data_IF_969597257971
#
_entry.id   IF_969597257971
#
_cell.length_a   1.000
_cell.length_b   1.000
_cell.length_c   1.000
_cell.angle_alpha   90.00
_cell.angle_beta   90.00
_cell.angle_gamma   90.00
#
_symmetry.space_group_name_H-M   'P 1'
#
loop_
_entity.id
_entity.type
_entity.pdbx_description
1 polymer ?
#
# COMPACT_ATOMS: atom_id res chain seq x y z
N UNK A 1 13.51 67.55 -30.15
CA UNK A 1 13.94 66.72 -29.11
C UNK A 1 13.42 66.76 -27.50
N UNK A 2 12.80 67.05 -27.10
CA UNK A 2 11.96 67.14 -26.11
C UNK A 2 10.49 66.82 -25.39
N UNK A 3 9.95 66.30 -26.45
CA UNK A 3 8.18 65.64 -26.28
C UNK A 3 8.87 63.83 -26.49
N UNK A 4 10.04 63.19 -26.57
CA UNK A 4 9.76 61.72 -27.13
C UNK A 4 10.21 61.17 -25.31
N UNK A 5 10.89 62.31 -24.56
CA UNK A 5 11.76 61.59 -22.82
C UNK A 5 10.25 61.68 -21.85
N UNK A 6 9.43 62.41 -22.66
CA UNK A 6 8.18 62.41 -21.17
C UNK A 6 7.39 61.01 -21.35
N UNK A 7 7.18 60.68 -22.85
CA UNK A 7 6.30 59.23 -23.33
C UNK A 7 7.13 57.71 -22.49
N UNK A 8 8.17 57.99 -22.56
CA UNK A 8 8.87 56.80 -21.91
C UNK A 8 9.10 56.66 -20.35
N UNK A 9 8.41 57.73 -20.01
CA UNK A 9 8.43 58.18 -18.06
C UNK A 9 7.00 57.48 -17.61
N UNK A 10 6.03 57.11 -18.42
CA UNK A 10 4.36 57.30 -18.19
C UNK A 10 3.94 56.07 -18.34
N UNK A 11 4.77 54.98 -18.54
CA UNK A 11 4.33 53.73 -19.01
C UNK A 11 4.74 52.58 -17.85
N UNK A 12 5.38 53.07 -16.82
CA UNK A 12 5.66 52.34 -15.60
C UNK A 12 4.52 52.09 -14.78
N UNK A 13 4.02 51.89 -14.69
CA UNK A 13 2.58 51.76 -12.86
C UNK A 13 1.53 50.92 -14.27
N UNK A 14 1.63 49.91 -14.69
CA UNK A 14 0.64 48.87 -13.93
C UNK A 14 1.53 47.82 -13.02
N UNK A 15 0.73 47.75 -11.84
CA UNK A 15 1.38 46.48 -11.23
C UNK A 15 1.52 45.40 -11.91
N UNK A 16 2.31 44.91 -11.88
CA UNK A 16 3.07 44.03 -12.28
C UNK A 16 2.09 42.75 -11.09
N UNK A 17 0.77 42.25 -11.43
CA UNK A 17 -0.23 41.38 -10.36
C UNK A 17 0.85 40.21 -10.66
N UNK A 18 1.79 40.61 -9.74
CA UNK A 18 2.52 39.29 -9.05
C UNK A 18 1.82 38.60 -8.09
N UNK A 19 0.38 37.29 -8.40
CA UNK A 19 -0.42 36.81 -7.63
C UNK A 19 0.36 36.50 -6.16
N UNK A 20 1.72 36.57 -5.94
CA UNK A 20 2.44 35.92 -4.53
C UNK A 20 2.65 37.10 -3.86
N UNK A 21 2.79 37.17 -3.04
CA UNK A 21 2.80 37.78 -1.57
C UNK A 21 4.40 38.19 -1.20
N UNK A 22 5.40 37.37 -1.51
CA UNK A 22 6.63 37.16 -1.77
C UNK A 22 7.58 36.44 -2.35
N UNK A 23 8.62 37.10 -3.18
CA UNK A 23 9.11 35.94 -4.26
C UNK A 23 9.27 34.66 -3.39
N UNK A 24 9.74 34.10 -2.10
CA UNK A 24 9.91 32.92 -1.67
C UNK A 24 9.00 32.19 -1.68
N UNK A 25 7.41 32.92 -1.67
CA UNK A 25 6.59 31.98 -2.18
C UNK A 25 6.11 31.50 -3.52
N UNK A 26 6.54 32.50 -3.85
CA UNK A 26 6.68 32.50 -5.45
C UNK A 26 7.40 30.67 -5.95
N UNK A 27 8.68 31.28 -5.20
CA UNK A 27 9.55 29.67 -5.72
C UNK A 27 8.82 28.79 -4.76
N UNK A 28 8.77 28.54 -3.57
CA UNK A 28 8.04 27.41 -3.36
C UNK A 28 6.89 26.80 -3.79
N UNK A 29 5.72 27.88 -4.38
CA UNK A 29 4.66 27.76 -5.55
C UNK A 29 5.46 26.92 -7.12
N UNK A 30 6.53 27.64 -7.30
CA UNK A 30 6.54 26.99 -8.99
C UNK A 30 7.75 25.25 -8.26
N UNK A 31 8.39 25.61 -6.96
CA UNK A 31 8.90 23.84 -6.75
C UNK A 31 7.75 22.92 -6.28
N UNK A 32 6.58 23.20 -5.85
CA UNK A 32 5.84 22.51 -5.92
C UNK A 32 4.97 21.82 -6.73
N UNK A 33 5.04 23.08 -7.73
CA UNK A 33 3.86 22.65 -9.28
C UNK A 33 4.90 21.75 -9.94
N UNK A 34 6.40 21.94 -10.37
CA UNK A 34 7.41 21.26 -10.79
C UNK A 34 7.86 19.86 -10.05
N UNK A 35 7.53 19.63 -9.46
CA UNK A 35 7.44 18.38 -8.41
C UNK A 35 6.31 17.59 -8.48
N UNK A 36 5.18 18.20 -8.59
CA UNK A 36 3.54 17.33 -8.95
C UNK A 36 3.73 16.74 -10.30
N UNK A 37 3.97 18.12 -10.88
CA UNK A 37 4.09 17.68 -12.71
C UNK A 37 5.10 16.24 -12.95
N UNK A 38 6.29 16.51 -12.21
CA UNK A 38 7.66 15.10 -11.94
C UNK A 38 6.62 13.90 -11.38
N UNK A 39 6.22 13.96 -10.34
CA UNK A 39 5.94 12.86 -9.64
C UNK A 39 4.02 12.33 -10.58
N UNK A 40 3.83 13.37 -11.10
CA UNK A 40 2.55 12.41 -11.98
C UNK A 40 3.22 12.12 -13.25
N UNK A 41 3.91 12.49 -13.83
CA UNK A 41 4.61 12.21 -14.96
C UNK A 41 5.48 10.55 -14.86
N UNK A 42 6.09 10.79 -13.61
CA UNK A 42 6.64 9.34 -13.15
C UNK A 42 5.56 8.39 -13.11
N UNK A 43 3.94 8.52 -12.31
CA UNK A 43 3.02 7.84 -12.24
C UNK A 43 2.73 7.44 -13.46
N UNK A 44 2.26 7.98 -14.27
CA UNK A 44 1.28 8.28 -15.60
C UNK A 44 2.83 7.31 -16.45
N UNK A 45 3.80 7.43 -16.41
CA UNK A 45 5.40 6.13 -17.28
C UNK A 45 4.72 4.91 -16.61
N UNK A 46 5.09 4.76 -14.98
CA UNK A 46 4.85 3.53 -14.42
C UNK A 46 3.59 2.72 -14.84
N UNK A 47 2.48 3.87 -15.02
CA UNK A 47 1.00 3.05 -15.32
C UNK A 47 1.30 2.83 -16.93
N UNK A 48 1.80 3.28 -18.14
CA UNK A 48 1.78 2.79 -19.41
C UNK A 48 3.00 1.92 -19.29
N UNK A 49 4.15 1.61 -18.90
CA UNK A 49 4.90 0.12 -19.18
C UNK A 49 4.62 -1.12 -18.30
N UNK A 50 3.35 -1.12 -17.52
CA UNK A 50 2.86 -2.34 -16.45
C UNK A 50 1.38 -2.26 -16.86
N UNK A 51 1.18 -1.36 -18.24
CA UNK A 51 -0.97 -1.44 -18.78
C UNK A 51 -0.97 -3.55 -19.63
N UNK A 52 0.40 -3.58 -19.93
CA UNK A 52 0.73 -4.99 -20.50
C UNK A 52 0.09 -6.08 -19.61
N UNK A 53 0.86 -6.04 -18.45
CA UNK A 53 0.53 -6.78 -17.45
C UNK A 53 -0.49 -6.84 -16.81
N UNK A 54 -1.27 -5.80 -16.80
CA UNK A 54 -2.32 -5.38 -15.97
C UNK A 54 -3.42 -6.18 -17.16
N UNK A 55 -4.11 -5.84 -18.29
CA UNK A 55 -4.68 -5.94 -18.95
C UNK A 55 -4.69 -7.57 -18.93
N UNK A 56 -3.70 -8.18 -19.32
CA UNK A 56 -3.22 -9.45 -19.09
C UNK A 56 -3.98 -10.66 -17.97
N UNK A 57 -3.33 -10.08 -16.51
CA UNK A 57 -3.50 -10.29 -15.12
C UNK A 57 -4.69 -9.89 -14.80
N UNK A 58 -5.27 -8.51 -14.32
CA UNK A 58 -6.00 -8.26 -14.01
C UNK A 58 -7.47 -7.94 -14.74
N UNK A 59 -7.53 -7.47 -16.17
CA UNK A 59 -8.92 -7.50 -16.93
C UNK A 59 -9.55 -8.79 -17.11
N UNK A 60 -8.56 -9.59 -17.43
CA UNK A 60 -9.41 -11.06 -17.68
C UNK A 60 -10.02 -11.67 -16.48
N UNK A 61 -9.83 -11.29 -15.46
CA UNK A 61 -10.42 -11.64 -14.60
C UNK A 61 -11.71 -11.18 -13.74
N UNK A 62 -12.83 -11.87 -13.44
CA UNK A 62 -13.71 -11.39 -12.87
C UNK A 62 -13.75 -10.70 -12.02
N UNK A 63 -14.87 -9.83 -11.90
CA UNK A 63 -14.63 -9.01 -10.87
C UNK A 63 -14.62 -9.67 -9.24
N UNK A 64 -13.82 -8.67 -8.23
CA UNK A 64 -13.53 -9.21 -7.32
C UNK A 64 -12.84 -7.75 -6.30
N UNK A 65 -13.03 -8.38 -5.02
CA UNK A 65 -12.33 -7.02 -4.11
C UNK A 65 -11.54 -6.46 -4.18
N UNK A 66 -10.40 -7.63 -4.46
CA UNK A 66 -8.64 -7.10 -4.77
C UNK A 66 -8.47 -6.54 -5.94
N UNK A 67 -9.55 -6.90 -6.71
CA UNK A 67 -9.29 -5.64 -8.41
C UNK A 67 -10.27 -4.50 -8.29
N UNK A 68 -10.81 -4.26 -7.30
CA UNK A 68 -11.64 -2.67 -7.31
C UNK A 68 -10.35 -1.86 -6.32
N UNK A 69 -9.73 -2.58 -5.08
CA UNK A 69 -8.47 -1.91 -4.54
C UNK A 69 -7.58 -1.84 -5.33
N UNK A 70 -6.90 -2.55 -6.47
CA UNK A 70 -6.23 -2.62 -7.37
C UNK A 70 -6.09 -1.54 -8.21
N UNK A 71 -7.79 -1.57 -8.83
CA UNK A 71 -8.02 0.09 -9.39
C UNK A 71 -8.44 1.66 -8.69
N UNK A 72 -8.36 1.57 -7.55
CA UNK A 72 -8.25 2.36 -6.49
C UNK A 72 -7.17 2.91 -6.35
N UNK A 73 -6.14 2.21 -5.83
CA UNK A 73 -4.55 2.42 -5.33
C UNK A 73 -4.10 3.27 -6.83
N UNK A 74 -4.45 2.85 -7.82
CA UNK A 74 -4.03 3.00 -8.91
C UNK A 74 -4.32 3.76 -9.80
N UNK A 75 -5.73 4.05 -9.85
CA UNK A 75 -6.08 5.63 -10.75
C UNK A 75 -6.38 6.33 -10.01
N UNK A 76 -6.80 6.04 -8.85
CA UNK A 76 -6.99 7.76 -7.65
C UNK A 76 -6.10 8.65 -7.35
N UNK A 77 -4.70 8.36 -7.43
CA UNK A 77 -3.80 8.94 -6.95
C UNK A 77 -3.61 9.45 -8.36
N UNK A 78 -3.36 9.46 -9.67
CA UNK A 78 -3.63 10.17 -10.99
C UNK A 78 -4.98 11.07 -10.83
N UNK A 79 -5.80 10.49 -10.62
CA UNK A 79 -6.99 11.25 -10.74
C UNK A 79 -7.01 13.03 -9.58
N UNK A 80 -6.01 12.61 -8.52
CA UNK A 80 -5.96 13.93 -7.30
C UNK A 80 -4.60 14.41 -7.94
N UNK A 81 -3.88 13.63 -8.44
CA UNK A 81 -2.98 14.82 -9.28
C UNK A 81 -3.11 15.21 -10.57
N UNK A 82 -3.72 14.98 -11.03
CA UNK A 82 -4.30 15.87 -12.45
C UNK A 82 -5.30 16.98 -11.68
N UNK A 83 -5.85 16.78 -10.64
CA UNK A 83 -7.02 17.76 -10.23
C UNK A 83 -5.93 19.21 -9.42
N UNK A 84 -4.93 18.53 -8.90
CA UNK A 84 -4.05 19.48 -7.90
C UNK A 84 -3.10 19.88 -9.52
N UNK A 85 -2.65 19.97 -10.73
CA UNK A 85 -2.21 20.54 -11.55
C UNK A 85 -2.80 21.36 -11.90
N UNK A 86 -4.43 21.34 -12.40
CA UNK A 86 -5.20 22.06 -12.71
C UNK A 86 -5.54 23.14 -11.91
N UNK A 87 -5.88 22.94 -10.63
CA UNK A 87 -6.00 24.30 -10.03
C UNK A 87 -4.44 24.99 -8.80
N UNK A 88 -3.78 24.38 -9.17
CA UNK A 88 -2.40 25.04 -8.64
C UNK A 88 -1.42 25.76 -9.89
N UNK A 89 -1.89 25.64 -11.25
CA UNK A 89 -1.10 26.53 -12.61
C UNK A 89 -1.52 27.81 -12.33
N UNK A 90 -1.01 28.33 -13.23
CA UNK A 90 -1.24 29.95 -13.88
C UNK A 90 -2.55 30.19 -14.46
N UNK A 91 -3.37 29.10 -14.81
CA UNK A 91 -5.04 29.27 -14.77
C UNK A 91 -5.59 29.72 -13.69
N UNK A 92 -5.49 29.95 -12.55
CA UNK A 92 -5.86 30.00 -11.36
C UNK A 92 -6.65 31.62 -11.37
N UNK A 93 -5.46 32.74 -11.78
CA UNK A 93 -5.66 33.72 -11.79
C UNK A 93 -7.22 34.51 -12.33
N UNK A 94 -7.61 33.19 -13.85
CA UNK A 94 -8.52 33.27 -14.61
C UNK A 94 -9.75 33.17 -14.16
N UNK A 95 -9.83 32.25 -12.86
CA UNK A 95 -11.50 31.78 -11.98
C UNK A 95 -11.22 32.40 -10.91
N UNK A 96 -11.90 33.51 -10.17
CA UNK A 96 -12.10 34.01 -9.05
C UNK A 96 -12.22 33.10 -8.60
N UNK A 97 -11.63 32.94 -7.64
CA UNK A 97 -11.67 31.64 -6.79
C UNK A 97 -11.95 32.04 -5.25
N UNK A 98 -13.32 31.88 -4.70
CA UNK A 98 -13.10 32.29 -3.46
C UNK A 98 -12.65 31.36 -2.75
N UNK A 99 -12.49 32.22 -1.34
CA UNK A 99 -11.98 31.32 0.09
C UNK A 99 -12.20 30.33 0.44
N UNK A 100 -13.43 30.08 0.29
CA UNK A 100 -14.39 29.25 0.74
C UNK A 100 -14.38 27.88 -0.06
N UNK A 101 -14.34 27.72 -1.42
CA UNK A 101 -13.69 26.98 -2.92
C UNK A 101 -12.30 26.65 -2.53
N UNK A 102 -11.18 27.08 -1.71
CA UNK A 102 -10.28 27.14 -1.30
C UNK A 102 -10.09 25.43 -0.53
N UNK A 103 -11.28 26.11 0.48
CA UNK A 103 -11.65 25.37 1.74
C UNK A 103 -11.99 24.21 1.86
N UNK A 104 -12.77 23.73 0.94
CA UNK A 104 -13.23 22.24 -0.04
C UNK A 104 -12.49 21.70 -1.15
N UNK A 105 -11.63 22.04 -1.68
CA UNK A 105 -10.53 22.00 -2.62
C UNK A 105 -9.85 21.11 -1.54
N UNK A 106 -9.39 21.81 -0.42
CA UNK A 106 -8.18 21.29 0.31
C UNK A 106 -8.84 19.82 1.19
N UNK A 107 -10.08 19.96 1.46
CA UNK A 107 -10.47 19.15 1.75
C UNK A 107 -10.41 17.52 1.06
N UNK A 108 -11.21 18.37 -0.07
CA UNK A 108 -11.23 17.14 -1.54
C UNK A 108 -9.68 16.27 -1.38
N UNK A 109 -8.28 17.15 -1.13
CA UNK A 109 -7.41 16.58 -1.50
C UNK A 109 -7.03 15.73 -0.29
N UNK A 110 -7.04 15.79 0.83
CA UNK A 110 -6.94 15.41 2.21
C UNK A 110 -7.43 14.18 2.54
N UNK A 111 -8.90 14.02 2.05
CA UNK A 111 -9.67 12.90 1.87
C UNK A 111 -9.51 11.52 1.06
N UNK A 112 -8.60 12.53 -0.10
CA UNK A 112 -8.48 11.54 -1.36
C UNK A 112 -7.32 10.84 -0.80
N UNK A 113 -6.19 12.29 -0.21
CA UNK A 113 -5.32 11.05 -0.07
C UNK A 113 -5.56 9.80 0.98
N UNK A 114 -6.13 10.18 2.41
CA UNK A 114 -6.21 9.15 3.52
C UNK A 114 -6.74 8.27 3.12
N UNK A 115 -7.78 8.29 1.85
CA UNK A 115 -8.30 7.34 1.46
C UNK A 115 -7.54 5.69 0.64
N UNK A 116 -6.54 6.60 -0.09
CA UNK A 116 -5.37 5.78 -0.66
C UNK A 116 -4.42 5.28 0.75
N UNK A 117 -4.29 6.19 1.24
CA UNK A 117 -3.07 5.41 2.23
C UNK A 117 -3.92 4.13 3.09
N UNK A 118 -5.17 4.57 3.78
CA UNK A 118 -6.05 4.01 4.00
C UNK A 118 -6.00 2.77 3.37
N UNK A 119 -6.00 2.74 1.65
CA UNK A 119 -6.31 1.32 1.25
C UNK A 119 -4.88 0.60 1.47
N UNK A 120 -3.95 1.39 1.16
CA UNK A 120 -2.70 0.69 1.05
C UNK A 120 -2.34 0.12 2.82
N UNK A 121 -2.55 0.60 3.78
CA UNK A 121 -2.06 -0.33 4.96
C UNK A 121 -3.22 -1.18 5.37
N UNK A 122 -4.74 -1.18 4.44
CA UNK A 122 -5.69 -2.47 4.48
C UNK A 122 -4.38 -3.73 3.65
N UNK A 123 -4.10 -3.33 2.67
CA UNK A 123 -3.64 -4.20 2.12
C UNK A 123 -2.07 -4.76 3.00
N UNK A 124 -1.57 -4.22 3.66
CA UNK A 124 -0.23 -4.54 4.89
C UNK A 124 -0.74 -5.13 6.10
N UNK A 125 -1.88 -5.00 5.77
CA UNK A 125 -2.77 -5.44 7.34
C UNK A 125 -3.12 -7.38 6.93
N UNK A 126 -3.86 -6.87 5.83
CA UNK A 126 -4.33 -8.18 5.43
C UNK A 126 -3.36 -9.25 4.99
N UNK A 127 -2.12 -8.77 4.44
CA UNK A 127 -0.82 -10.02 4.27
C UNK A 127 -0.65 -9.94 6.43
N UNK A 128 -0.20 -9.41 6.55
CA UNK A 128 -0.06 -10.08 7.92
C UNK A 128 -0.93 -10.70 8.89
N UNK A 129 -2.53 -10.79 8.24
CA UNK A 129 -3.58 -11.40 8.90
C UNK A 129 -3.03 -13.05 8.11
N UNK A 130 -2.72 -12.85 6.83
CA UNK A 130 -2.29 -14.28 6.13
C UNK A 130 -0.69 -14.85 6.69
N UNK A 131 0.11 -14.25 7.33
CA UNK A 131 1.25 -14.33 7.89
C UNK A 131 1.29 -15.08 9.22
N UNK A 132 0.28 -14.09 9.74
CA UNK A 132 -0.28 -14.70 11.50
C UNK A 132 -1.51 -15.62 11.46
N UNK A 133 -1.58 -16.47 10.64
CA UNK A 133 -2.56 -17.38 10.83
C UNK A 133 -2.76 -17.82 12.42
N UNK A 134 -4.25 -17.84 12.64
CA UNK A 134 -4.13 -18.44 14.08
C UNK A 134 -4.20 -17.57 15.31
N UNK A 135 -3.22 -16.57 15.43
CA UNK A 135 -2.93 -15.51 16.45
C UNK A 135 -3.95 -14.81 16.97
N UNK A 136 -4.96 -14.63 17.30
CA UNK A 136 -5.98 -13.65 17.60
C UNK A 136 -5.57 -12.56 18.05
N UNK A 137 -5.02 -12.61 19.08
CA UNK A 137 -3.71 -11.61 19.50
C UNK A 137 -3.68 -10.66 18.76
N UNK A 138 -2.41 -11.17 18.03
CA UNK A 138 -1.67 -9.68 16.69
C UNK A 138 -2.76 -9.44 16.06
N UNK A 139 -3.84 -10.02 15.30
CA UNK A 139 -4.96 -9.41 14.66
C UNK A 139 -5.82 -8.09 15.61
N UNK A 140 -5.78 -8.35 16.99
CA UNK A 140 -6.93 -7.24 17.68
C UNK A 140 -5.68 -6.52 18.24
N UNK A 141 -4.20 -6.45 18.23
CA UNK A 141 -3.66 -5.49 18.28
C UNK A 141 -3.18 -4.28 17.29
N UNK A 142 -3.12 -5.09 16.03
CA UNK A 142 -3.02 -4.52 14.68
C UNK A 142 -4.55 -3.28 14.78
N UNK A 143 -4.91 -4.18 14.94
CA UNK A 143 -6.85 -3.44 14.36
C UNK A 143 -6.98 -2.05 15.51
N UNK A 144 -6.11 -2.66 16.46
CA UNK A 144 -6.53 -1.28 17.37
C UNK A 144 -5.50 -0.31 17.16
N UNK A 145 -4.29 -0.83 16.61
CA UNK A 145 -3.12 0.55 16.10
C UNK A 145 -3.67 1.22 15.03
N UNK A 146 -4.05 0.61 14.46
CA UNK A 146 -4.94 0.69 12.47
C UNK A 146 -6.09 1.55 12.84
N UNK A 147 -6.85 1.28 14.04
CA UNK A 147 -8.02 2.81 14.38
C UNK A 147 -7.00 3.87 15.05
N UNK A 148 -6.31 3.61 15.80
CA UNK A 148 -5.31 4.77 16.25
C UNK A 148 -4.57 5.85 15.43
N UNK A 149 -4.32 4.74 14.02
CA UNK A 149 -3.61 5.58 12.84
C UNK A 149 -5.33 6.46 12.41
N UNK A 150 -5.91 5.92 11.95
CA UNK A 150 -6.94 6.15 11.38
C UNK A 150 -7.89 7.56 12.35
N UNK A 151 -7.88 7.62 13.50
CA UNK A 151 -8.24 9.05 14.30
C UNK A 151 -6.96 9.53 14.57
N UNK A 152 -5.39 9.71 14.71
CA UNK A 152 -4.46 10.42 14.24
C UNK A 152 -4.53 10.97 13.07
N UNK A 153 -4.75 10.67 11.73
CA UNK A 153 -5.15 11.34 10.34
C UNK A 153 -6.27 11.90 11.17
N UNK A 154 -7.58 11.40 11.29
CA UNK A 154 -8.43 12.20 11.11
C UNK A 154 -8.53 13.75 12.03
N UNK A 155 -7.81 13.60 13.58
CA UNK A 155 -7.88 14.45 14.51
C UNK A 155 -6.39 15.58 13.83
N UNK A 156 -5.36 14.49 12.52
CA UNK A 156 -4.08 15.93 12.61
C UNK A 156 -5.13 16.32 11.59
N UNK A 157 -6.30 15.77 10.49
CA UNK A 157 -6.47 16.83 9.38
C UNK A 157 -7.48 18.11 9.62
N UNK A 158 -8.47 17.45 10.88
CA UNK A 158 -9.39 18.47 11.73
C UNK A 158 -9.02 19.81 12.24
N UNK A 159 -7.47 19.46 12.80
CA UNK A 159 -6.89 20.44 13.30
C UNK A 159 -5.77 21.52 12.71
N UNK A 160 -5.58 20.68 11.11
CA UNK A 160 -5.03 21.83 10.65
C UNK A 160 -5.96 22.49 9.27
N UNK A 161 -6.89 21.95 9.40
CA UNK A 161 -7.72 22.95 8.09
C UNK A 161 -8.14 24.29 8.57
N UNK A 162 -8.62 24.46 9.84
CA UNK A 162 -8.75 25.91 10.47
C UNK A 162 -7.71 26.67 10.35
N UNK A 163 -6.05 26.32 10.55
CA UNK A 163 -5.09 26.84 10.78
C UNK A 163 -4.34 27.23 9.40
N UNK A 164 -4.99 26.54 8.41
CA UNK A 164 -4.04 26.72 7.23
C UNK A 164 -4.93 28.44 6.43
N UNK A 165 -3.66 29.14 6.34
CA UNK A 165 -3.80 30.32 5.48
C UNK A 165 -4.01 30.48 4.54
N UNK A 166 -4.77 30.48 3.31
CA UNK A 166 -4.54 30.20 2.22
C UNK A 166 -4.29 31.80 1.43
N UNK A 167 -3.44 31.71 0.18
CA UNK A 167 -3.45 32.76 -0.34
C UNK A 167 -4.18 33.08 -1.85
N UNK A 168 -4.31 33.73 -2.57
CA UNK A 168 -5.45 33.55 -3.69
C UNK A 168 -5.30 32.65 -4.75
N UNK A 169 -4.26 32.16 -4.44
CA UNK A 169 -3.99 30.99 -5.60
C UNK A 169 -4.42 29.49 -5.11
N UNK A 170 -5.01 29.85 -3.32
CA UNK A 170 -5.06 28.12 -2.57
C UNK A 170 -4.25 27.16 -2.28
N UNK A 171 -2.78 28.19 -2.00
CA UNK A 171 -1.97 27.37 -1.47
C UNK A 171 -1.98 28.01 -0.46
N UNK A 172 -0.60 26.86 0.22
CA UNK A 172 -0.97 26.46 1.89
C UNK A 172 0.77 27.32 2.48
N UNK A 173 -0.10 28.90 2.91
CA UNK A 173 0.98 29.87 3.11
C UNK A 173 1.50 29.65 4.55
N UNK A 174 0.70 28.96 5.48
CA UNK A 174 1.16 28.34 6.77
C UNK A 174 0.60 27.01 7.19
N UNK A 175 1.73 25.72 7.21
CA UNK A 175 0.94 24.68 8.02
C UNK A 175 1.35 24.41 9.35
N UNK A 176 0.17 24.37 10.29
CA UNK A 176 -0.05 24.36 11.47
C UNK A 176 1.12 23.05 11.79
N UNK A 177 1.43 23.04 12.77
CA UNK A 177 2.29 21.63 13.27
C UNK A 177 1.44 20.62 13.76
N UNK A 178 0.07 20.66 13.87
CA UNK A 178 -1.02 19.25 13.85
C UNK A 178 -0.66 18.56 12.20
N UNK A 179 -0.44 19.34 11.35
CA UNK A 179 -0.16 18.03 10.59
C UNK A 179 0.88 16.89 10.30
N UNK A 180 2.12 17.71 11.07
CA UNK A 180 2.90 16.41 11.41
C UNK A 180 2.25 15.46 12.45
N UNK A 181 1.61 15.21 13.28
CA UNK A 181 0.85 14.15 13.66
C UNK A 181 -0.01 13.39 13.07
N UNK A 182 -0.17 14.16 11.68
CA UNK A 182 -1.34 13.08 10.45
C UNK A 182 0.00 11.88 9.77
N UNK A 183 1.09 13.14 9.40
CA UNK A 183 2.05 11.70 8.74
C UNK A 183 3.06 10.84 10.18
N UNK A 184 3.19 11.63 11.32
CA UNK A 184 4.03 10.84 12.16
C UNK A 184 2.69 9.62 12.64
N UNK A 185 1.08 9.54 12.43
CA UNK A 185 1.04 8.15 12.72
C UNK A 185 0.97 7.15 11.55
N UNK A 186 0.93 7.67 10.68
CA UNK A 186 1.64 7.04 9.49
C UNK A 186 2.65 5.86 9.36
N UNK A 187 3.53 6.79 9.75
CA UNK A 187 4.67 6.33 9.64
C UNK A 187 4.96 5.39 11.04
N UNK A 188 4.52 5.75 12.02
CA UNK A 188 4.61 4.81 13.19
C UNK A 188 3.83 3.58 12.80
N UNK A 189 3.22 4.02 12.37
CA UNK A 189 1.79 2.59 12.16
C UNK A 189 2.62 1.53 10.79
N UNK A 190 3.03 1.85 9.96
CA UNK A 190 3.84 1.02 8.79
C UNK A 190 5.11 0.65 9.39
N UNK A 191 5.84 1.43 10.18
CA UNK A 191 7.06 0.47 10.90
C UNK A 191 6.67 -0.41 11.80
N UNK A 192 5.70 -0.26 12.77
CA UNK A 192 4.92 -1.18 13.24
C UNK A 192 4.75 -2.26 12.67
N UNK A 193 3.79 -2.31 11.04
CA UNK A 193 3.77 -3.29 10.52
C UNK A 193 5.18 -4.20 10.10
N UNK A 194 5.71 -3.47 9.56
CA UNK A 194 6.77 -3.37 8.73
C UNK A 194 7.68 -4.88 10.16
N UNK A 195 8.17 -4.25 11.14
CA UNK A 195 8.42 -5.46 12.43
C UNK A 195 7.98 -6.03 12.71
N UNK A 196 6.37 -6.38 12.72
CA UNK A 196 6.08 -7.31 12.91
C UNK A 196 6.16 -8.50 11.63
N UNK A 197 6.47 -7.94 10.32
CA UNK A 197 7.15 -8.60 9.20
C UNK A 197 8.03 -9.29 8.86
N UNK A 198 8.89 -8.47 9.81
CA UNK A 198 10.36 -8.77 10.25
C UNK A 198 10.63 -9.82 11.15
N UNK A 199 9.43 -9.59 12.05
CA UNK A 199 10.26 -10.73 13.26
C UNK A 199 9.63 -11.99 12.84
N UNK A 200 8.30 -11.81 12.40
CA UNK A 200 8.06 -13.39 11.87
C UNK A 200 8.83 -14.11 10.58
N UNK A 201 9.46 -13.15 9.61
CA UNK A 201 10.29 -13.50 9.04
C UNK A 201 11.61 -14.52 9.48
N UNK A 202 12.05 -13.76 10.32
CA UNK A 202 13.28 -13.93 11.17
C UNK A 202 13.16 -15.08 12.56
N UNK A 203 11.41 -15.48 13.02
CA UNK A 203 10.95 -16.88 13.39
C UNK A 203 10.74 -17.59 11.96
N UNK A 204 10.50 -17.59 10.93
CA UNK A 204 10.41 -18.54 10.50
C UNK A 204 11.62 -18.84 9.54
N UNK A 205 12.42 -18.34 9.33
CA UNK A 205 13.81 -18.52 8.87
C UNK A 205 14.44 -19.18 10.11
N UNK A 206 14.45 -18.92 11.20
CA UNK A 206 14.94 -20.07 12.80
C UNK A 206 14.23 -20.84 12.75
N UNK A 207 13.25 -21.79 12.50
CA UNK A 207 12.73 -22.83 12.18
C UNK A 207 12.55 -23.39 11.36
N UNK A 208 13.55 -22.95 10.09
CA UNK A 208 13.81 -24.04 9.11
C UNK A 208 13.07 -24.08 7.82
N UNK A 209 11.66 -23.00 7.68
CA UNK A 209 11.13 -22.25 6.89
C UNK A 209 11.38 -20.84 6.00
N UNK A 210 12.44 -20.71 6.30
CA UNK A 210 12.76 -19.39 5.27
C UNK A 210 12.77 -19.17 3.91
N UNK A 211 13.21 -21.33 3.03
CA UNK A 211 13.11 -21.03 2.13
C UNK A 211 11.88 -21.00 1.54
N UNK A 212 10.56 -21.09 2.39
CA UNK A 212 8.75 -20.96 1.36
C UNK A 212 8.84 -19.94 0.84
N UNK A 213 8.92 -19.85 -0.66
CA UNK A 213 8.65 -18.94 -1.68
C UNK A 213 7.94 -18.07 -1.35
N UNK A 214 6.73 -18.01 -0.64
CA UNK A 214 6.05 -17.20 -0.52
C UNK A 214 6.70 -16.57 0.71
N UNK A 215 7.25 -16.49 1.84
CA UNK A 215 7.86 -16.17 3.10
C UNK A 215 9.08 -15.20 2.16
N UNK A 216 9.61 -15.48 1.25
CA UNK A 216 10.95 -15.10 0.54
C UNK A 216 10.04 -13.82 -0.16
N UNK A 217 9.40 -14.07 -0.96
CA UNK A 217 8.60 -12.41 -2.10
C UNK A 217 8.04 -11.76 -1.08
N UNK A 218 7.60 -12.22 -0.57
CA UNK A 218 6.45 -11.22 0.78
C UNK A 218 7.75 -10.43 1.37
N UNK A 219 8.61 -10.56 2.06
CA UNK A 219 9.60 -9.94 2.77
C UNK A 219 10.36 -8.98 1.66
N UNK A 220 10.43 -9.67 0.61
CA UNK A 220 11.56 -8.91 -0.34
C UNK A 220 10.96 -7.78 -0.73
N UNK A 221 9.27 -8.25 -0.99
CA UNK A 221 8.75 -6.90 -1.97
C UNK A 221 7.92 -6.02 -0.87
N UNK A 222 7.91 -6.50 0.12
CA UNK A 222 7.72 -5.33 1.80
C UNK A 222 8.66 -4.40 2.12
N UNK A 223 9.78 -4.84 1.82
CA UNK A 223 11.20 -4.29 2.51
C UNK A 223 11.75 -2.87 1.46
N UNK A 224 11.26 -2.94 0.05
CA UNK A 224 11.76 -2.04 -0.47
C UNK A 224 10.81 -0.78 -0.87
N UNK A 225 9.50 -1.51 -0.36
CA UNK A 225 8.34 -0.31 0.02
C UNK A 225 7.83 0.14 0.73
N UNK A 226 8.37 -0.50 2.22
CA UNK A 226 8.85 0.12 3.07
C UNK A 226 9.79 1.50 3.56
N UNK A 227 10.53 1.07 2.96
CA UNK A 227 11.73 2.08 2.67
C UNK A 227 11.78 3.46 1.62
N UNK A 228 10.99 2.90 1.04
CA UNK A 228 10.85 3.73 -0.10
C UNK A 228 9.70 4.70 0.86
N UNK A 229 8.70 4.60 1.00
CA UNK A 229 7.04 5.12 1.78
C UNK A 229 8.37 5.73 3.13
N UNK A 230 9.16 5.28 3.70
CA UNK A 230 9.58 5.67 5.14
C UNK A 230 10.45 7.14 4.54
N UNK A 231 11.69 6.62 3.34
CA UNK A 231 12.05 7.80 3.19
C UNK A 231 11.18 9.34 2.67
N UNK A 232 10.34 9.08 2.00
CA UNK A 232 9.41 9.65 1.22
C UNK A 232 8.48 10.89 2.84
N UNK A 233 7.69 9.68 3.41
CA UNK A 233 7.28 10.39 4.29
C UNK A 233 8.53 10.94 5.55
N UNK A 234 9.38 10.64 5.80
CA UNK A 234 10.46 11.22 6.56
C UNK A 234 10.70 12.55 6.05
N UNK A 235 11.46 12.97 4.84
CA UNK A 235 11.98 13.64 3.69
C UNK A 235 10.11 14.95 4.43
N UNK A 236 9.12 14.57 4.26
CA UNK A 236 7.91 14.85 4.17
C UNK A 236 7.97 16.02 5.63
N UNK A 237 7.72 15.00 6.51
CA UNK A 237 8.41 15.40 7.91
C UNK A 237 9.01 16.62 7.84
N UNK A 238 10.37 16.17 7.82
CA UNK A 238 11.64 17.21 7.47
C UNK A 238 11.61 18.44 6.74
N UNK A 239 10.61 18.76 6.00
CA UNK A 239 10.24 19.79 5.17
C UNK A 239 8.96 20.66 6.03
N UNK A 240 8.08 19.47 7.10
CA UNK A 240 7.08 20.49 7.85
C UNK A 240 7.88 20.88 8.91
N UNK A 241 9.24 20.20 9.53
CA UNK A 241 10.25 20.94 10.55
C UNK A 241 10.74 22.01 10.35
N UNK A 242 10.76 22.48 9.05
CA UNK A 242 12.08 23.34 8.56
C UNK A 242 11.56 24.93 9.32
N UNK A 243 12.16 25.56 9.22
CA UNK A 243 11.75 27.49 9.71
C UNK A 243 10.81 27.75 9.06
N UNK A 244 9.92 28.70 9.75
CA UNK A 244 8.44 28.86 8.64
C UNK A 244 8.42 30.13 7.50
N UNK A 245 9.90 30.50 7.15
CA UNK A 245 10.50 31.15 6.23
C UNK A 245 10.44 30.21 5.04
N UNK A 246 9.91 28.85 5.22
CA UNK A 246 10.30 28.09 4.13
C UNK A 246 8.92 27.20 4.13
N UNK A 247 8.40 27.38 4.55
CA UNK A 247 6.72 26.79 4.19
C UNK A 247 6.48 26.81 3.05
N UNK A 248 6.52 27.27 1.87
CA UNK A 248 6.21 27.63 1.00
C UNK A 248 6.57 26.58 0.32
N UNK A 249 7.79 25.21 1.11
CA UNK A 249 8.48 24.33 0.26
C UNK A 249 7.48 22.83 0.75
N UNK A 250 7.07 23.14 1.86
CA UNK A 250 5.94 22.51 2.49
C UNK A 250 4.98 20.83 1.12
N UNK A 251 4.23 21.61 0.01
CA UNK A 251 4.01 20.84 -0.53
C UNK A 251 4.75 19.76 -0.97
N UNK A 252 5.94 20.15 -1.67
CA UNK A 252 6.80 19.54 -2.97
C UNK A 252 6.49 17.95 -2.48
N UNK A 253 6.98 17.33 -1.54
CA UNK A 253 6.70 15.97 -1.25
C UNK A 253 5.11 15.06 -1.34
N UNK A 254 4.06 16.02 -1.62
CA UNK A 254 3.07 15.36 -1.60
C UNK A 254 2.57 14.37 -2.81
N UNK A 255 2.73 15.43 -4.12
CA UNK A 255 3.22 14.36 -4.86
C UNK A 255 3.15 13.05 -4.94
N UNK A 256 5.04 13.22 -4.27
CA UNK A 256 5.68 11.86 -4.20
C UNK A 256 5.03 11.12 -4.00
N UNK A 257 4.51 11.29 -2.52
CA UNK A 257 4.07 10.42 -1.49
C UNK A 257 2.69 9.62 -1.92
N UNK A 258 1.80 10.35 -2.86
CA UNK A 258 0.41 9.70 -3.24
C UNK A 258 1.51 8.66 -4.52
N UNK A 259 2.67 9.38 -5.10
CA UNK A 259 2.75 8.31 -6.37
C UNK A 259 3.59 7.25 -5.30
N UNK A 260 3.82 7.19 -4.10
CA UNK A 260 5.02 6.05 -3.64
C UNK A 260 4.41 5.23 -3.35
N UNK A 261 3.21 5.55 -2.65
CA UNK A 261 2.06 4.80 -2.39
C UNK A 261 1.07 3.93 -3.13
N UNK A 262 0.67 4.54 -4.50
CA UNK A 262 0.20 3.82 -5.60
C UNK A 262 1.05 3.00 -6.12
N UNK A 263 2.10 3.26 -6.22
CA UNK A 263 3.47 2.36 -6.62
C UNK A 263 3.86 1.36 -5.97
N UNK A 264 3.68 1.42 -4.63
CA UNK A 264 4.36 0.20 -3.90
C UNK A 264 2.93 -0.23 -3.76
N UNK A 265 1.52 0.04 -3.63
CA UNK A 265 0.42 -0.39 -3.81
C UNK A 265 -0.30 -1.47 -4.26
N UNK A 266 0.02 -1.30 -5.67
CA UNK A 266 -0.10 -2.13 -7.15
C UNK A 266 0.96 -3.40 -7.02
N UNK A 267 2.08 -2.55 -6.85
CA UNK A 267 3.20 -4.06 -7.06
C UNK A 267 3.09 -5.22 -6.13
N UNK A 268 2.78 -4.80 -4.60
CA UNK A 268 2.66 -6.06 -3.34
C UNK A 268 1.19 -6.56 -4.06
N UNK A 269 0.44 -6.20 -4.69
CA UNK A 269 -0.98 -6.45 -5.10
C UNK A 269 -0.76 -7.76 -6.45
N UNK A 270 -0.07 -7.37 -7.34
CA UNK A 270 0.05 -8.02 -8.10
C UNK A 270 1.19 -8.88 -8.12
N UNK A 271 2.29 -8.84 -7.50
CA UNK A 271 3.02 -9.85 -7.25
C UNK A 271 2.39 -11.11 -6.32
N UNK A 272 1.35 -11.07 -5.54
CA UNK A 272 0.77 -11.73 -4.34
C UNK A 272 -0.48 -12.81 -5.34
N UNK A 273 -0.96 -11.87 -6.74
CA UNK A 273 -1.60 -12.82 -7.71
C UNK A 273 -0.94 -13.47 -8.64
N UNK A 274 -0.01 -13.37 -8.60
CA UNK A 274 0.86 -13.88 -9.64
C UNK A 274 1.30 -14.83 -8.78
N UNK A 275 1.38 -15.14 -7.63
CA UNK A 275 2.13 -16.26 -6.49
C UNK A 275 0.61 -17.30 -6.56
N UNK A 276 0.08 -16.42 -6.34
CA UNK A 276 -2.09 -17.01 -6.10
C UNK A 276 -2.21 -18.22 -7.53
N UNK A 277 -1.84 -17.51 -8.44
CA UNK A 277 -2.07 -17.93 -9.57
C UNK A 277 -0.89 -18.98 -9.94
N UNK A 278 0.65 -18.95 -10.03
CA UNK A 278 1.35 -20.17 -9.77
C UNK A 278 0.92 -21.30 -9.23
N UNK A 279 0.30 -21.40 -7.73
CA UNK A 279 0.10 -22.41 -7.08
C UNK A 279 -0.86 -23.25 -7.33
N UNK A 280 -2.47 -22.46 -7.99
CA UNK A 280 -3.62 -23.37 -8.40
C UNK A 280 -3.10 -23.32 -10.28
N UNK A 281 -2.16 -23.54 -10.67
CA UNK A 281 -1.83 -23.86 -11.57
C UNK A 281 -0.79 -24.99 -11.63
N UNK A 282 -0.10 -25.02 -10.49
CA UNK A 282 0.45 -26.40 -10.40
C UNK A 282 -0.23 -27.46 -9.37
N UNK A 283 -1.43 -26.87 -8.88
CA UNK A 283 -2.52 -27.94 -8.44
C UNK A 283 -3.30 -28.66 -9.51
N UNK A 284 -3.64 -27.97 -10.32
CA UNK A 284 -4.15 -28.17 -11.65
C UNK A 284 -3.19 -29.16 -12.43
N UNK A 285 -1.59 -28.88 -12.44
CA UNK A 285 -1.06 -29.67 -13.03
C UNK A 285 -0.83 -31.29 -12.63
N UNK A 286 -1.06 -30.87 -11.34
CA UNK A 286 -0.62 -32.34 -10.21
C UNK A 286 -1.72 -33.22 -10.37
N UNK A 287 -2.96 -32.50 -10.08
CA UNK A 287 -4.22 -33.31 -10.05
C UNK A 287 -4.72 -33.83 -11.48
N UNK A 288 -4.01 -33.60 -12.81
CA UNK A 288 -3.79 -33.97 -14.24
C UNK A 288 -3.29 -35.40 -14.20
N UNK A 289 -2.31 -35.56 -13.10
CA UNK A 289 -1.54 -37.18 -13.42
C UNK A 289 -2.01 -38.45 -12.63
N UNK A 290 -3.80 -37.38 -11.56
CA UNK A 290 -4.40 -38.85 -10.86
C UNK A 290 -6.13 -38.10 -11.08
N UNK A 291 -6.85 -38.52 -12.19
CA UNK A 291 -7.59 -38.20 -12.99
C UNK A 291 -8.25 -39.68 -12.94
N UNK A 292 -8.69 -40.59 -11.86
CA UNK A 292 -10.01 -41.46 -12.15
C UNK A 292 -10.48 -41.39 -10.71
N UNK A 293 -12.34 -40.15 -10.99
CA UNK A 293 -13.70 -40.76 -10.26
C UNK A 293 -13.04 -40.18 -8.80
N UNK A 294 -13.68 -39.08 -7.99
CA UNK A 294 -14.84 -39.02 -8.23
C UNK A 294 -15.28 -37.07 -7.22
N UNK A 295 -16.40 -36.73 -7.87
CA UNK A 295 -17.52 -35.36 -7.22
C UNK A 295 -16.42 -35.20 -5.59
N UNK A 296 -15.81 -33.69 -5.86
CA UNK A 296 -16.68 -33.23 -4.36
C UNK A 296 -16.39 -31.19 -4.49
N UNK A 297 -17.23 -30.88 -4.82
CA UNK A 297 -16.60 -29.20 -4.88
C UNK A 297 -16.45 -28.64 -3.34
N UNK A 298 -15.80 -27.96 -3.06
CA UNK A 298 -15.79 -27.16 -1.80
C UNK A 298 -14.77 -25.75 -2.00
N UNK A 299 -15.47 -24.63 -1.59
CA UNK A 299 -14.98 -22.87 -1.48
C UNK A 299 -13.73 -22.99 -0.76
N UNK A 300 -13.04 -21.98 -0.26
CA UNK A 300 -12.41 -22.10 0.47
C UNK A 300 -11.83 -22.46 1.62
N UNK A 301 -10.49 -23.31 1.25
CA UNK A 301 -9.70 -23.61 2.55
C UNK A 301 -8.21 -23.27 2.26
N UNK A 302 -7.88 -21.81 3.49
CA UNK A 302 -6.28 -21.54 2.74
C UNK A 302 -6.00 -23.14 4.16
N UNK A 303 -4.20 -23.34 3.32
CA UNK A 303 -3.19 -24.08 3.68
C UNK A 303 -3.23 -24.63 5.29
N UNK A 304 -3.42 -25.91 5.27
CA UNK A 304 -2.95 -26.90 6.04
C UNK A 304 -1.79 -27.69 5.20
N UNK A 305 -0.46 -27.50 5.77
CA UNK A 305 0.34 -28.39 4.99
C UNK A 305 0.68 -29.63 6.28
N UNK A 306 -0.08 -30.59 6.27
CA UNK A 306 0.74 -31.81 6.73
C UNK A 306 1.76 -32.68 5.60
N UNK A 307 2.71 -32.62 6.18
CA UNK A 307 3.87 -33.38 5.65
C UNK A 307 3.29 -34.90 6.01
N UNK A 308 3.18 -35.64 4.09
CA UNK A 308 3.10 -37.08 4.22
C UNK A 308 4.73 -37.26 3.92
N UNK A 309 5.35 -38.09 4.96
CA UNK A 309 6.26 -39.48 5.09
C UNK A 309 5.68 -40.23 4.33
N UNK A 310 6.22 -40.76 3.02
CA UNK A 310 6.77 -41.75 2.30
C UNK A 310 6.46 -42.72 2.82
N UNK A 311 6.06 -44.14 3.52
CA UNK A 311 6.62 -45.30 3.95
C UNK A 311 5.43 -46.22 3.15
N UNK A 312 5.92 -46.27 1.58
CA UNK A 312 4.75 -47.18 0.71
C UNK A 312 6.58 -48.16 0.61
N UNK A 313 6.53 -49.54 0.86
CA UNK A 313 5.03 -50.57 0.97
C UNK A 313 4.82 -50.97 -0.42
N UNK A 314 6.17 -51.65 -0.91
CA UNK A 314 5.52 -52.54 -1.88
C UNK A 314 5.98 -53.92 -1.70
N UNK A 315 4.97 -54.69 -1.26
CA UNK A 315 4.78 -56.31 -1.88
C UNK A 315 5.21 -57.04 -3.38
N UNK A 316 6.24 -57.85 -3.31
CA UNK A 316 6.14 -58.38 -4.50
C UNK A 316 6.20 -60.03 -3.73
N UNK A 317 5.53 -60.60 -3.94
CA UNK A 317 5.59 -62.07 -3.71
C UNK A 317 6.55 -62.92 -5.16
N UNK A 318 7.80 -63.74 -4.45
CA UNK A 318 8.51 -64.40 -5.36
C UNK A 318 8.85 -65.66 -4.18
N UNK A 319 8.49 -66.71 -3.96
CA UNK A 319 8.75 -67.72 -3.75
C UNK A 319 9.63 -68.59 -4.59
N UNK A 320 10.56 -69.91 -4.04
CA UNK A 320 11.03 -70.24 -2.94
C UNK A 320 12.52 -70.18 -2.41
N UNK A 321 12.87 -70.70 -1.17
CA UNK A 321 13.74 -71.75 -0.97
C UNK A 321 14.61 -71.65 0.04
N UNK A 322 14.39 -72.46 1.27
CA UNK A 322 14.93 -73.24 2.37
C UNK A 322 15.71 -71.94 3.31
N UNK A 323 15.34 -73.04 4.94
CA UNK A 323 16.23 -72.39 6.20
C UNK A 323 16.96 -71.42 6.99
N UNK A 324 16.00 -71.76 7.91
CA UNK A 324 16.83 -71.67 9.39
C UNK A 324 16.97 -70.29 10.30
N UNK A 325 16.23 -70.12 11.15
CA UNK A 325 16.83 -69.58 12.84
C UNK A 325 16.27 -67.90 13.15
N UNK A 326 15.94 -68.12 14.09
CA UNK A 326 15.37 -67.42 15.54
C UNK A 326 15.70 -66.30 15.56
N UNK A 327 14.52 -66.03 16.55
CA UNK A 327 14.07 -64.99 17.50
C UNK A 327 14.85 -63.40 17.43
N UNK A 328 14.14 -62.19 17.66
CA UNK A 328 13.31 -61.71 18.46
C UNK A 328 13.00 -61.01 18.73
N UNK A 329 12.70 -60.47 20.32
CA UNK A 329 11.08 -59.73 20.77
C UNK A 329 11.63 -58.53 20.20
N UNK A 330 10.04 -57.89 21.37
CA UNK A 330 9.81 -56.15 21.57
C UNK A 330 9.13 -55.26 21.12
N UNK A 331 7.38 -55.02 21.30
CA UNK A 331 7.05 -54.60 22.44
C UNK A 331 5.81 -53.76 21.93
N UNK A 332 4.92 -53.92 21.97
CA UNK A 332 4.00 -52.70 21.73
C UNK A 332 3.42 -51.56 23.20
N UNK A 333 2.79 -50.59 22.37
CA UNK A 333 1.64 -50.22 23.47
C UNK A 333 0.85 -49.74 22.57
N UNK A 334 -0.74 -49.67 22.62
CA UNK A 334 -1.81 -49.41 22.63
C UNK A 334 -1.79 -48.11 23.01
N UNK A 335 -2.64 -47.44 22.29
CA UNK A 335 -3.97 -45.86 22.89
C UNK A 335 -5.08 -46.11 22.42
N UNK A 336 -6.17 -46.04 22.36
CA UNK A 336 -7.92 -46.87 22.42
C UNK A 336 -8.16 -45.11 21.93
N UNK A 337 -9.04 -45.05 20.77
CA UNK A 337 -10.31 -44.74 20.63
C UNK A 337 -10.71 -42.92 21.83
N UNK A 338 -11.38 -42.47 21.62
CA UNK A 338 -13.34 -42.52 21.44
C UNK A 338 -13.44 -40.92 21.27
N UNK A 339 -14.31 -40.92 19.90
CA UNK A 339 -15.58 -39.86 19.42
C UNK A 339 -16.02 -38.49 19.58
N UNK A 340 -16.16 -37.67 18.34
CA UNK A 340 -17.11 -36.80 18.45
C UNK A 340 -18.40 -36.72 18.33
N UNK A 341 -19.68 -36.34 19.13
CA UNK A 341 -21.04 -36.54 18.43
C UNK A 341 -21.20 -35.79 17.94
N UNK A 342 -21.66 -35.82 16.68
CA UNK A 342 -22.41 -35.02 15.87
C UNK A 342 -24.07 -34.53 16.40
N UNK A 343 -24.14 -32.83 16.63
CA UNK A 343 -25.00 -31.85 17.16
C UNK A 343 -25.49 -30.88 16.57
N UNK A 344 -26.90 -31.88 15.44
CA UNK A 344 -27.53 -31.51 14.06
C UNK A 344 -28.91 -30.43 15.59
N UNK A 345 -28.83 -28.80 14.47
CA UNK A 345 -29.47 -27.87 14.81
C UNK A 345 -30.46 -27.37 13.37
N UNK A 346 -31.33 -28.14 12.85
CA UNK A 346 -32.27 -27.40 11.87
C UNK A 346 -33.18 -26.21 12.07
N UNK A 347 -33.23 -25.82 11.22
CA UNK A 347 -33.96 -24.71 10.67
C UNK A 347 -33.08 -23.20 10.88
#
# INVERSE_FOLDING_TARGET
MSALLFWSRANVSQPFYSPYRSEGVAAGAQAVNRSSVAALTFLLWDILITMDDEVKYIWSRAWSYTKCIYFFVRYLPVMVQISILFIGTELTPHFHFTPHDCYIWQIYQGVAASSVVVTVDTVLILRIHALYHGHLAIRRVVGVFFLLEIVGMVVGLALSLPGVTFDNLCLVVHVPGPLILYGASSIVFQSFLFSLTVYKYMQAARSGWGDVPLIILLMRDGTWAFFLLFVVYVGQIGLYALPKDKDPFAGVLFGWLLTAFSFSGYRILINLNHLAENTNGSQNRTSNIHRTDTNIQFSTQIFDSQRQTYAQGESYELTPFSLRGRDSRTGGRTFETSQISTLSLGK
#
